data_IF_017619420030
#
_entry.id   IF_017619420030
#
_cell.length_a   1.000
_cell.length_b   1.000
_cell.length_c   1.000
_cell.angle_alpha   90.00
_cell.angle_beta   90.00
_cell.angle_gamma   90.00
#
_symmetry.space_group_name_H-M   'P 1'
#
loop_
_entity.id
_entity.type
_entity.pdbx_description
1 polymer ?
#
# COMPACT_ATOMS: atom_id res chain seq x y z
N UNK A 1 57.03 32.36 4.32
CA UNK A 1 56.01 32.12 3.52
C UNK A 1 55.60 30.54 3.10
N UNK A 2 54.87 30.17 4.39
CA UNK A 2 54.40 28.44 4.11
C UNK A 2 53.18 28.36 3.22
N UNK A 3 53.45 27.48 1.84
CA UNK A 3 52.64 27.20 0.45
C UNK A 3 51.59 26.56 1.19
N UNK A 4 50.46 27.46 1.37
CA UNK A 4 48.92 27.48 1.65
C UNK A 4 48.30 27.11 0.72
N UNK A 5 48.80 26.38 -0.47
CA UNK A 5 47.94 25.78 -1.73
C UNK A 5 48.04 24.38 -1.33
N UNK A 6 49.30 23.70 -1.14
CA UNK A 6 48.63 22.13 -1.11
C UNK A 6 48.04 21.69 0.16
N UNK A 7 48.13 22.44 1.52
CA UNK A 7 46.79 21.58 2.46
C UNK A 7 45.26 22.20 2.05
N UNK A 8 45.04 23.26 1.05
CA UNK A 8 43.33 23.31 1.24
C UNK A 8 42.72 22.67 0.40
N UNK A 9 44.10 21.64 -0.86
CA UNK A 9 43.53 20.66 -1.15
C UNK A 9 43.26 19.42 -0.83
N UNK A 10 44.55 19.02 0.14
CA UNK A 10 43.86 18.16 0.82
C UNK A 10 42.93 18.12 1.85
N UNK A 11 42.71 19.18 2.46
CA UNK A 11 41.90 19.36 3.07
C UNK A 11 40.16 18.95 2.28
N UNK A 12 40.25 19.46 0.65
CA UNK A 12 38.84 19.91 0.63
C UNK A 12 38.91 17.83 -0.23
N UNK A 13 40.12 17.70 -0.81
CA UNK A 13 39.56 15.95 -0.89
C UNK A 13 39.21 15.24 -0.25
N UNK A 14 39.68 15.20 1.20
CA UNK A 14 39.53 14.67 2.22
C UNK A 14 38.04 14.46 2.97
N UNK A 15 37.35 15.92 2.67
CA UNK A 15 35.96 16.77 2.98
C UNK A 15 34.98 15.62 1.79
N UNK A 16 35.92 15.74 0.95
CA UNK A 16 34.83 14.99 -0.56
C UNK A 16 34.70 13.64 -0.38
N UNK A 17 35.72 12.83 0.24
CA UNK A 17 35.37 11.33 0.46
C UNK A 17 34.50 10.98 1.58
N UNK A 18 34.83 12.03 2.74
CA UNK A 18 33.83 11.77 3.97
C UNK A 18 32.27 11.90 3.77
N UNK A 19 32.05 13.14 2.53
CA UNK A 19 30.60 13.09 2.34
C UNK A 19 30.33 12.32 1.19
N UNK A 20 30.87 11.41 0.41
CA UNK A 20 30.76 10.65 -0.83
C UNK A 20 30.13 9.14 0.10
N UNK A 21 31.17 8.68 1.23
CA UNK A 21 30.17 7.80 1.75
C UNK A 21 29.12 7.50 2.77
N UNK A 22 28.41 8.49 2.94
CA UNK A 22 26.85 8.68 3.31
C UNK A 22 25.93 8.27 2.27
N UNK A 23 26.26 8.68 1.30
CA UNK A 23 25.15 8.63 -0.04
C UNK A 23 25.52 6.65 -0.05
N UNK A 24 26.53 5.79 0.71
CA UNK A 24 26.48 4.50 0.23
C UNK A 24 25.58 3.57 1.07
N UNK A 25 24.96 3.94 2.23
CA UNK A 25 24.21 3.73 3.55
C UNK A 25 23.17 3.27 3.45
N UNK A 26 22.24 4.04 2.48
CA UNK A 26 20.93 4.20 2.24
C UNK A 26 20.43 2.98 1.50
N UNK A 27 21.59 2.64 0.68
CA UNK A 27 21.49 1.93 -0.89
C UNK A 27 21.61 0.45 -0.55
N UNK A 28 21.90 -0.49 0.23
CA UNK A 28 21.71 -1.64 0.86
C UNK A 28 20.58 -2.43 0.92
N UNK A 29 19.17 -1.72 0.60
CA UNK A 29 17.88 -2.16 1.03
C UNK A 29 16.60 -1.57 0.29
N UNK A 30 16.95 -0.69 -1.03
CA UNK A 30 16.20 -0.27 -1.89
C UNK A 30 16.79 -1.01 -3.45
N UNK A 31 16.08 -2.27 -3.59
CA UNK A 31 16.54 -2.82 -4.68
C UNK A 31 15.40 -2.87 -5.56
N UNK A 32 15.41 -2.82 -7.09
CA UNK A 32 14.18 -2.91 -7.92
C UNK A 32 13.08 -4.29 -7.34
N UNK A 33 13.40 -4.58 -6.68
CA UNK A 33 12.50 -6.17 -6.16
C UNK A 33 12.06 -5.46 -4.58
N UNK A 34 12.51 -4.52 -4.26
CA UNK A 34 11.62 -3.75 -3.08
C UNK A 34 10.63 -2.91 -3.21
N UNK A 35 10.58 -1.80 -4.81
CA UNK A 35 9.46 -1.37 -5.09
C UNK A 35 7.93 -2.26 -5.09
N UNK A 36 8.65 -3.55 -6.05
CA UNK A 36 7.54 -4.20 -6.35
C UNK A 36 7.04 -5.62 -5.01
N UNK A 37 7.83 -5.13 -4.14
CA UNK A 37 7.10 -5.53 -2.48
C UNK A 37 6.52 -4.58 -2.01
N UNK A 38 6.78 -3.48 -2.22
CA UNK A 38 5.48 -2.04 -1.47
C UNK A 38 4.04 -2.23 -2.74
N UNK A 39 4.62 -2.13 -3.73
CA UNK A 39 3.32 -2.67 -4.65
C UNK A 39 2.31 -3.62 -3.65
N UNK A 40 2.70 -4.94 -4.02
CA UNK A 40 2.21 -5.85 -3.89
C UNK A 40 1.22 -5.76 -1.96
N UNK A 41 2.63 -4.84 -1.34
CA UNK A 41 1.97 -4.88 0.02
C UNK A 41 0.55 -4.27 -0.67
N UNK A 42 0.60 -2.80 -0.76
CA UNK A 42 -0.54 -1.48 -1.19
C UNK A 42 -1.45 -2.61 -1.48
N UNK A 43 -1.73 -3.05 -2.84
CA UNK A 43 -2.74 -4.13 -3.73
C UNK A 43 -3.39 -4.79 -2.65
N UNK A 44 -2.40 -5.78 -1.40
CA UNK A 44 -3.05 -6.81 -0.48
C UNK A 44 -3.97 -5.94 0.26
N UNK A 45 -3.18 -4.67 0.96
CA UNK A 45 -4.36 -4.20 2.06
C UNK A 45 -5.42 -2.96 1.17
N UNK A 46 -5.66 -2.91 0.56
CA UNK A 46 -6.47 -2.11 -0.68
C UNK A 46 -7.27 -3.13 -0.63
N UNK A 47 -6.70 -4.19 -1.12
CA UNK A 47 -7.93 -5.53 -1.36
C UNK A 47 -8.45 -6.02 -0.23
N UNK A 48 -8.30 -5.73 0.77
CA UNK A 48 -8.64 -6.20 2.56
C UNK A 48 -9.64 -4.71 2.71
N UNK A 49 -9.24 -3.58 2.68
CA UNK A 49 -9.90 -2.58 2.80
C UNK A 49 -11.50 -2.89 1.97
N UNK A 50 -11.35 -2.69 1.13
CA UNK A 50 -12.42 -3.02 0.23
C UNK A 50 -13.55 -4.27 0.57
N UNK A 51 -13.18 -5.38 1.11
CA UNK A 51 -13.17 -6.62 1.79
C UNK A 51 -14.21 -6.14 2.77
N UNK A 52 -13.73 -5.45 3.60
CA UNK A 52 -14.03 -4.88 5.24
C UNK A 52 -15.22 -3.78 5.11
N UNK A 53 -15.22 -3.03 3.78
CA UNK A 53 -16.52 -1.85 3.37
C UNK A 53 -17.41 -2.81 3.25
N UNK A 54 -16.93 -3.85 2.27
CA UNK A 54 -18.61 -4.54 1.76
C UNK A 54 -19.27 -5.94 2.80
N UNK A 55 -18.26 -5.69 3.77
CA UNK A 55 -19.02 -6.43 4.77
C UNK A 55 -19.65 -5.19 5.54
N UNK A 56 -19.61 -4.46 5.85
CA UNK A 56 -20.48 -2.94 6.38
C UNK A 56 -21.34 -3.04 5.56
N UNK A 57 -21.47 -2.55 4.27
CA UNK A 57 -22.47 -2.54 3.10
C UNK A 57 -23.34 -3.77 3.29
N UNK A 58 -22.96 -4.57 3.31
CA UNK A 58 -23.82 -6.18 2.97
C UNK A 58 -24.51 -6.68 4.73
N UNK A 59 -23.98 -5.80 5.73
CA UNK A 59 -25.01 -5.76 7.02
C UNK A 59 -26.01 -4.52 6.97
N UNK A 60 -25.63 -3.51 6.22
CA UNK A 60 -26.28 -2.18 6.09
C UNK A 60 -27.26 -2.59 4.99
N UNK A 61 -27.41 -2.83 3.70
CA UNK A 61 -28.02 -3.19 3.00
C UNK A 61 -29.52 -4.43 3.41
N UNK A 62 -28.67 -5.41 4.53
CA UNK A 62 -29.49 -6.49 5.00
C UNK A 62 -30.35 -5.84 6.11
N UNK A 63 -30.06 -4.70 6.95
CA UNK A 63 -30.96 -4.68 7.68
C UNK A 63 -32.32 -3.43 6.59
N UNK A 64 -31.72 -2.44 5.80
CA UNK A 64 -32.71 -1.73 5.03
C UNK A 64 -33.75 -2.80 4.56
N UNK A 65 -32.85 -4.09 3.92
CA UNK A 65 -33.68 -5.30 2.90
C UNK A 65 -34.84 -5.26 3.94
N UNK A 66 -34.58 -5.97 5.27
CA UNK A 66 -35.55 -6.42 6.21
C UNK A 66 -36.14 -5.05 7.07
N UNK A 67 -36.35 -3.58 7.14
CA UNK A 67 -37.24 -2.91 6.69
C UNK A 67 -38.31 -2.58 5.68
N UNK A 68 -37.83 -2.29 4.54
CA UNK A 68 -38.24 -2.57 3.77
C UNK A 68 -39.64 -3.39 3.43
N UNK A 69 -39.87 -4.73 4.57
CA UNK A 69 -41.17 -5.59 4.87
C UNK A 69 -41.61 -5.94 2.94
N UNK A 70 -41.07 -5.54 1.83
CA UNK A 70 -41.16 -6.56 0.86
C UNK A 70 -40.22 -7.64 0.32
N UNK A 71 -39.47 -7.86 1.01
CA UNK A 71 -38.69 -8.84 1.01
C UNK A 71 -38.94 -9.79 1.70
N UNK A 72 -39.00 -11.18 1.05
CA UNK A 72 -38.34 -12.16 2.61
C UNK A 72 -37.15 -12.42 3.31
N UNK A 73 -37.15 -12.69 4.40
CA UNK A 73 -36.15 -12.76 5.09
C UNK A 73 -35.04 -13.69 4.43
N UNK A 74 -35.21 -14.58 3.42
CA UNK A 74 -34.38 -15.57 2.36
C UNK A 74 -33.99 -14.54 1.55
N UNK A 75 -34.33 -13.73 0.95
CA UNK A 75 -34.10 -12.74 -0.11
C UNK A 75 -32.96 -11.89 0.84
N UNK A 76 -33.35 -11.33 1.80
CA UNK A 76 -32.31 -10.38 2.32
C UNK A 76 -31.13 -11.10 2.53
N UNK A 77 -30.89 -12.23 2.97
CA UNK A 77 -29.85 -13.58 2.98
C UNK A 77 -29.14 -13.55 2.00
N UNK A 78 -29.82 -13.60 0.46
CA UNK A 78 -29.26 -13.46 -0.43
C UNK A 78 -28.27 -12.47 -0.70
N UNK A 79 -29.57 -11.10 -0.83
CA UNK A 79 -28.79 -9.86 -1.50
C UNK A 79 -27.25 -9.91 -0.61
N UNK A 80 -27.52 -9.79 0.90
CA UNK A 80 -26.34 -9.67 1.99
C UNK A 80 -24.77 -10.45 1.32
N UNK A 81 -25.50 -12.06 0.68
CA UNK A 81 -24.60 -12.75 0.15
C UNK A 81 -23.88 -12.46 -0.89
N UNK A 82 -24.56 -11.43 -2.02
CA UNK A 82 -24.47 -11.12 -3.35
C UNK A 82 -23.37 -9.69 -2.97
N UNK A 83 -24.18 -9.16 -2.49
CA UNK A 83 -23.20 -7.86 -1.76
C UNK A 83 -21.64 -8.15 -1.17
N UNK A 84 -21.49 -8.95 -0.98
CA UNK A 84 -20.28 -9.78 -0.40
C UNK A 84 -19.56 -10.47 -1.22
N UNK A 85 -20.23 -10.99 -2.32
CA UNK A 85 -19.41 -11.23 -3.39
C UNK A 85 -18.92 -10.13 -4.38
N UNK A 86 -19.64 -8.98 -5.05
CA UNK A 86 -19.12 -8.18 -5.24
C UNK A 86 -18.27 -7.73 -4.84
N UNK A 87 -17.84 -7.60 -3.55
CA UNK A 87 -16.81 -6.89 -2.75
C UNK A 87 -15.58 -7.63 -3.03
N UNK A 88 -15.69 -8.90 -2.77
CA UNK A 88 -14.75 -10.11 -2.93
C UNK A 88 -14.13 -10.07 -4.75
N UNK A 89 -15.08 -9.80 -5.58
CA UNK A 89 -14.64 -9.86 -7.23
C UNK A 89 -13.81 -8.29 -7.33
N UNK A 90 -14.36 -7.26 -6.77
CA UNK A 90 -13.67 -6.27 -6.47
C UNK A 90 -12.45 -5.94 -6.20
N UNK A 91 -12.03 -6.84 -4.81
CA UNK A 91 -10.79 -7.04 -4.23
C UNK A 91 -9.91 -7.92 -4.88
N UNK A 92 -10.56 -8.81 -5.97
CA UNK A 92 -9.54 -9.38 -6.51
C UNK A 92 -9.32 -8.86 -7.91
N UNK A 93 -10.21 -7.98 -8.79
CA UNK A 93 -9.65 -7.35 -9.80
C UNK A 93 -8.16 -5.93 -9.53
N UNK A 94 -8.41 -5.56 -7.78
CA UNK A 94 -7.23 -4.93 -7.57
C UNK A 94 -6.33 -5.35 -7.45
N UNK A 95 -6.17 -7.07 -7.41
CA UNK A 95 -4.93 -7.36 -7.15
C UNK A 95 -3.99 -8.23 -8.46
N UNK A 96 -4.93 -7.80 -9.45
CA UNK A 96 -4.46 -8.46 -10.93
C UNK A 96 -3.84 -7.17 -11.38
N UNK A 97 -4.23 -6.09 -11.26
CA UNK A 97 -3.69 -5.11 -11.47
C UNK A 97 -2.18 -4.75 -11.17
#
# INVERSE_FOLDING_TARGET
MLSTRGVGGVVLALTLVLNGLAAVTDAYAQTQGSDRRQDRRDDRQNARDTRQTGREDARDAKAECKAGDEKTRAECRQEKRDTKQDARGSAREQKKD
#
